data_IF_824316143774
#
_entry.id   IF_824316143774
#
_cell.length_a   1.000
_cell.length_b   1.000
_cell.length_c   1.000
_cell.angle_alpha   90.00
_cell.angle_beta   90.00
_cell.angle_gamma   90.00
#
_symmetry.space_group_name_H-M   'P 1'
#
loop_
_entity.id
_entity.type
_entity.pdbx_description
1 polymer ?
#
# COMPACT_ATOMS: atom_id res chain seq x y z
N UNK A 1 53.88 -26.12 32.23
CA UNK A 1 52.33 -25.80 33.64
C UNK A 1 51.50 -25.20 32.76
N UNK A 2 50.36 -25.24 33.73
CA UNK A 2 49.11 -25.35 32.86
C UNK A 2 48.78 -23.42 33.13
N UNK A 3 48.05 -22.95 32.47
CA UNK A 3 46.51 -23.26 31.91
C UNK A 3 45.88 -22.28 31.66
N UNK A 4 44.79 -22.44 30.35
CA UNK A 4 43.52 -22.32 30.54
C UNK A 4 43.14 -21.17 30.69
N UNK A 5 41.94 -20.57 30.03
CA UNK A 5 40.68 -19.93 30.82
C UNK A 5 40.63 -18.50 29.65
N UNK A 6 39.48 -18.40 28.57
CA UNK A 6 38.67 -17.35 28.14
C UNK A 6 37.33 -18.19 27.89
N UNK A 7 36.75 -17.31 28.84
CA UNK A 7 35.35 -18.38 29.23
C UNK A 7 34.40 -17.77 28.01
N UNK A 8 34.15 -18.05 26.80
CA UNK A 8 33.35 -18.12 25.78
C UNK A 8 31.15 -18.60 26.49
N UNK A 9 31.01 -17.47 27.09
CA UNK A 9 29.56 -18.05 27.84
C UNK A 9 28.58 -17.58 26.88
N UNK A 10 27.94 -18.71 26.03
CA UNK A 10 26.94 -18.92 25.37
C UNK A 10 25.62 -18.33 26.31
N UNK A 11 25.08 -17.11 25.90
CA UNK A 11 23.75 -17.24 26.01
C UNK A 11 22.37 -17.44 24.87
N UNK A 12 21.59 -18.30 25.11
CA UNK A 12 20.35 -18.61 25.14
C UNK A 12 19.11 -18.24 24.98
N UNK A 13 18.47 -17.39 24.92
CA UNK A 13 17.00 -17.21 24.61
C UNK A 13 16.70 -16.48 23.80
N UNK A 14 15.40 -16.73 23.17
CA UNK A 14 14.86 -16.54 22.04
C UNK A 14 14.16 -15.86 21.00
N UNK A 15 13.44 -16.09 19.84
CA UNK A 15 12.19 -15.50 19.19
C UNK A 15 12.28 -14.03 18.72
N UNK A 16 12.73 -13.73 17.57
CA UNK A 16 12.78 -13.11 16.53
C UNK A 16 12.40 -11.19 17.12
N UNK A 17 13.61 -10.61 16.93
CA UNK A 17 14.23 -9.93 15.65
C UNK A 17 15.26 -9.04 15.36
N UNK A 18 16.12 -9.02 14.17
CA UNK A 18 18.07 -8.54 14.78
C UNK A 18 18.03 -7.77 13.59
N UNK A 19 18.98 -6.80 13.23
CA UNK A 19 19.56 -6.32 12.19
C UNK A 19 21.25 -6.46 12.26
N UNK A 20 21.71 -7.57 11.13
CA UNK A 20 23.41 -8.26 11.13
C UNK A 20 23.75 -6.61 10.53
N UNK A 21 25.17 -6.48 11.04
CA UNK A 21 26.05 -6.03 10.02
C UNK A 21 26.35 -6.97 8.51
N UNK A 22 27.12 -6.86 7.70
CA UNK A 22 27.87 -7.27 6.59
C UNK A 22 29.03 -8.22 7.62
N UNK A 23 28.35 -9.63 7.74
CA UNK A 23 29.46 -10.34 8.85
C UNK A 23 29.17 -11.18 9.79
N UNK A 24 28.18 -10.02 10.39
CA UNK A 24 27.81 -9.90 12.09
C UNK A 24 26.52 -10.51 12.18
N UNK A 25 27.00 -11.67 12.75
CA UNK A 25 25.54 -12.38 13.71
C UNK A 25 25.25 -12.17 14.91
N UNK A 26 24.27 -10.84 14.84
CA UNK A 26 23.79 -10.13 16.28
C UNK A 26 23.51 -11.66 17.35
N UNK A 27 23.31 -11.13 18.83
CA UNK A 27 22.28 -11.73 19.72
C UNK A 27 22.19 -10.93 20.55
N UNK A 28 20.71 -10.75 21.12
CA UNK A 28 19.91 -10.11 21.87
C UNK A 28 20.25 -10.62 23.07
N UNK A 29 20.74 -9.59 24.25
CA UNK A 29 20.40 -9.77 25.55
C UNK A 29 19.40 -8.73 26.47
N UNK A 30 17.95 -8.50 26.56
CA UNK A 30 17.67 -7.65 27.24
C UNK A 30 15.86 -8.26 27.18
N UNK A 31 14.96 -7.70 27.88
CA UNK A 31 13.64 -7.77 27.49
C UNK A 31 13.00 -6.98 26.72
N UNK A 32 12.49 -7.31 25.77
CA UNK A 32 11.17 -6.84 24.84
C UNK A 32 10.95 -5.88 23.24
N UNK A 33 12.25 -6.10 23.12
CA UNK A 33 12.36 -5.70 21.34
C UNK A 33 12.52 -6.93 20.57
N UNK A 34 10.93 -6.77 19.80
CA UNK A 34 11.32 -7.83 18.90
C UNK A 34 10.96 -6.49 17.42
N UNK A 35 11.95 -7.10 16.71
CA UNK A 35 11.29 -7.03 14.88
C UNK A 35 10.77 -8.06 14.53
N UNK A 36 9.75 -7.92 14.16
CA UNK A 36 8.59 -8.60 13.27
C UNK A 36 9.14 -8.40 11.85
N UNK A 37 9.63 -10.05 11.55
CA UNK A 37 9.95 -10.30 10.09
C UNK A 37 8.92 -9.84 9.18
N UNK A 38 8.83 -8.84 8.73
CA UNK A 38 8.04 -8.20 7.78
C UNK A 38 8.38 -8.56 5.99
N UNK A 39 7.86 -9.16 5.02
CA UNK A 39 7.86 -9.28 4.01
C UNK A 39 8.15 -7.87 3.00
N UNK A 40 8.93 -8.03 2.53
CA UNK A 40 9.58 -6.33 1.65
C UNK A 40 10.73 -5.80 2.36
N UNK A 41 11.30 -6.33 3.40
CA UNK A 41 12.47 -6.08 3.74
C UNK A 41 13.92 -5.72 2.44
N UNK A 42 13.92 -4.30 2.13
CA UNK A 42 14.80 -4.00 1.28
C UNK A 42 15.74 -2.94 1.98
N UNK A 43 16.42 -2.72 1.15
CA UNK A 43 17.63 -1.64 1.24
C UNK A 43 17.79 -0.29 0.68
N UNK A 44 17.02 0.70 1.40
CA UNK A 44 17.21 2.03 0.46
C UNK A 44 18.47 2.65 -0.10
N UNK A 45 18.42 2.63 -1.44
CA UNK A 45 19.70 2.70 -2.51
C UNK A 45 20.32 4.34 -2.10
N UNK A 46 19.81 5.05 -1.34
CA UNK A 46 20.18 6.48 -1.06
C UNK A 46 21.00 6.27 -0.30
N UNK A 47 20.69 5.67 1.48
CA UNK A 47 21.50 5.63 2.66
C UNK A 47 21.74 4.28 3.00
N UNK A 48 21.73 3.07 2.37
CA UNK A 48 21.83 1.77 2.92
C UNK A 48 20.76 1.51 3.90
N UNK A 49 19.74 2.16 4.76
CA UNK A 49 18.94 1.93 5.72
C UNK A 49 18.20 0.90 5.20
N UNK A 50 17.36 0.19 6.35
CA UNK A 50 16.37 -0.91 6.30
C UNK A 50 15.27 -0.31 5.50
N UNK A 51 14.64 -0.42 3.64
CA UNK A 51 13.34 -0.17 3.23
C UNK A 51 12.47 -1.23 3.60
N UNK A 52 11.39 -0.94 4.23
CA UNK A 52 9.81 -1.79 4.48
C UNK A 52 9.03 -1.60 3.05
N UNK A 53 8.85 -2.29 2.35
CA UNK A 53 8.08 -1.80 0.84
C UNK A 53 6.86 -3.40 1.38
N UNK A 54 5.77 -2.69 2.46
CA UNK A 54 4.46 -3.83 2.30
C UNK A 54 3.38 -2.65 2.27
N UNK A 55 2.64 -3.57 1.92
CA UNK A 55 1.14 -3.10 1.07
C UNK A 55 0.49 -2.64 2.52
N UNK A 56 0.64 -3.12 3.66
CA UNK A 56 -0.29 -2.88 4.77
C UNK A 56 0.70 -2.65 5.97
N UNK A 57 0.92 -1.44 6.51
CA UNK A 57 1.86 -1.07 7.84
C UNK A 57 0.94 -1.05 9.16
N UNK A 58 1.38 -2.03 10.03
CA UNK A 58 0.47 -1.22 11.50
C UNK A 58 1.42 0.14 12.29
N UNK A 59 1.13 1.17 12.13
CA UNK A 59 1.63 1.81 12.57
C UNK A 59 1.50 2.32 14.66
N UNK A 60 0.73 1.45 15.19
CA UNK A 60 0.27 1.81 16.64
C UNK A 60 -0.14 0.66 16.62
N UNK A 61 -0.02 -0.32 17.78
CA UNK A 61 -1.40 -1.26 18.32
C UNK A 61 -0.82 -1.01 20.05
N UNK A 62 -2.38 -1.85 20.68
CA UNK A 62 -2.57 -1.99 21.98
C UNK A 62 -2.64 -3.37 22.57
N UNK A 63 -2.30 -3.69 23.67
CA UNK A 63 -2.11 -4.66 23.95
C UNK A 63 -3.73 -5.57 24.11
N UNK A 64 -4.87 -4.79 23.81
CA UNK A 64 -6.17 -5.44 23.61
C UNK A 64 -6.48 -5.41 22.06
N UNK A 65 -5.14 -5.63 21.19
CA UNK A 65 -5.43 -5.77 19.88
C UNK A 65 -6.02 -4.43 19.12
N UNK A 66 -6.26 -3.36 19.38
CA UNK A 66 -6.51 -2.32 18.67
C UNK A 66 -4.81 -1.65 17.90
N UNK A 67 -5.22 -1.12 16.59
CA UNK A 67 -4.37 -1.21 15.18
C UNK A 67 -5.13 0.32 14.99
N UNK A 68 -3.50 0.79 14.76
CA UNK A 68 -4.10 1.98 13.85
C UNK A 68 -3.10 1.28 12.33
N UNK A 69 -3.42 0.49 10.95
CA UNK A 69 -3.09 0.55 9.88
C UNK A 69 -3.03 1.68 8.80
N UNK A 70 -1.79 1.50 8.25
CA UNK A 70 -1.74 2.21 6.37
C UNK A 70 -1.48 1.45 5.51
N UNK A 71 -2.41 1.64 4.52
CA UNK A 71 -2.46 0.62 3.42
C UNK A 71 -2.09 1.27 2.09
N UNK A 72 -1.69 1.07 1.16
CA UNK A 72 -1.28 1.27 -0.07
C UNK A 72 -1.41 -0.02 -0.96
N UNK A 73 -2.53 -0.29 -2.21
CA UNK A 73 -2.85 -1.28 -2.79
C UNK A 73 -2.72 -0.63 -4.29
N UNK A 74 -2.01 -1.67 -5.24
CA UNK A 74 -2.41 -1.14 -6.59
C UNK A 74 -3.15 -2.25 -7.54
N UNK A 75 -3.93 -1.88 -8.38
CA UNK A 75 -4.20 -2.39 -9.47
C UNK A 75 -4.14 -1.71 -10.70
N UNK A 76 -3.84 -3.54 -11.92
CA UNK A 76 -3.70 -2.36 -13.32
C UNK A 76 -5.39 -3.31 -13.91
N UNK A 77 -6.03 -1.95 -14.44
CA UNK A 77 -7.54 -2.46 -14.92
C UNK A 77 -7.19 -2.39 -16.58
N UNK A 78 -7.95 -3.21 -17.23
CA UNK A 78 -7.76 -3.61 -18.84
C UNK A 78 -9.50 -2.77 -19.10
N UNK A 79 -9.38 -1.28 -19.84
CA UNK A 79 -11.00 -0.59 -20.61
C UNK A 79 -11.56 -1.25 -21.56
N UNK A 80 -12.59 -1.69 -20.99
CA UNK A 80 -13.51 -1.33 -22.13
C UNK A 80 -14.74 -1.36 -21.55
N UNK A 81 -15.53 -0.82 -22.61
CA UNK A 81 -17.04 -0.24 -22.19
C UNK A 81 -17.20 1.24 -21.76
N UNK A 82 -18.61 1.57 -20.98
CA UNK A 82 -19.08 2.82 -20.41
C UNK A 82 -17.85 3.16 -19.06
N UNK A 83 -18.07 2.39 -18.38
CA UNK A 83 -17.26 2.15 -16.77
C UNK A 83 -16.66 0.42 -16.67
N UNK A 84 -15.71 0.79 -16.02
CA UNK A 84 -14.52 -0.66 -15.21
C UNK A 84 -14.87 -0.40 -13.42
N UNK A 85 -15.46 -1.49 -13.26
CA UNK A 85 -15.19 -1.51 -11.37
C UNK A 85 -13.78 -2.11 -11.38
N UNK A 86 -13.01 -1.36 -10.55
CA UNK A 86 -11.85 -2.39 -9.71
C UNK A 86 -12.10 -3.50 -9.07
N UNK A 87 -11.44 -4.47 -9.16
CA UNK A 87 -11.48 -5.55 -8.22
C UNK A 87 -11.15 -5.30 -6.82
N UNK A 88 -9.95 -4.36 -6.64
CA UNK A 88 -9.62 -3.65 -5.39
C UNK A 88 -10.48 -2.85 -4.64
N UNK A 89 -10.98 -2.37 -3.15
CA UNK A 89 -11.73 -2.65 -2.78
C UNK A 89 -11.69 -1.47 -1.94
N UNK A 90 -12.29 -0.42 -1.84
CA UNK A 90 -12.10 0.47 -0.36
C UNK A 90 -12.72 -0.27 1.03
N UNK A 91 -11.79 -0.57 1.68
CA UNK A 91 -12.85 -1.18 2.73
C UNK A 91 -13.79 -0.81 3.58
N UNK A 92 -15.15 -1.13 4.37
CA UNK A 92 -15.86 -0.75 5.36
C UNK A 92 -14.83 0.09 6.34
N UNK A 93 -15.24 0.98 7.08
CA UNK A 93 -14.08 1.88 7.63
C UNK A 93 -12.38 2.70 7.71
N UNK A 94 -12.54 2.33 6.35
CA UNK A 94 -11.04 3.23 5.95
C UNK A 94 -11.14 4.56 5.91
N UNK A 95 -10.62 5.34 6.16
CA UNK A 95 -10.31 6.44 5.59
C UNK A 95 -9.62 6.94 4.41
N UNK A 96 -9.62 7.10 3.61
CA UNK A 96 -9.19 7.30 2.43
C UNK A 96 -8.69 8.68 1.72
N UNK A 97 -7.36 8.43 1.34
CA UNK A 97 -6.59 9.74 1.51
C UNK A 97 -6.57 10.40 -0.22
N UNK A 98 -6.09 9.04 -1.24
CA UNK A 98 -5.94 9.27 -2.10
C UNK A 98 -6.20 8.34 -3.33
N UNK A 99 -7.15 8.39 -4.43
CA UNK A 99 -6.32 6.90 -5.53
C UNK A 99 -5.56 7.98 -6.37
N UNK A 100 -4.90 7.45 -6.74
CA UNK A 100 -3.85 7.73 -7.55
C UNK A 100 -4.01 7.21 -9.29
N UNK A 101 -3.52 7.59 -10.14
CA UNK A 101 -4.02 6.68 -11.10
C UNK A 101 -2.50 7.57 -12.80
N UNK A 102 -2.46 6.08 -13.34
CA UNK A 102 -1.40 5.98 -14.25
C UNK A 102 -2.19 5.28 -15.53
N UNK A 103 -1.68 6.03 -16.79
CA UNK A 103 -2.47 5.26 -17.68
C UNK A 103 -0.96 4.39 -18.47
N UNK A 104 -0.95 3.38 -18.66
CA UNK A 104 -0.17 2.01 -18.65
C UNK A 104 -0.03 2.07 -19.78
N UNK A 105 -1.31 2.02 -20.70
CA UNK A 105 -1.09 1.91 -22.30
C UNK A 105 -2.32 2.67 -22.72
N UNK A 106 -2.10 3.13 -23.68
CA UNK A 106 -3.08 4.13 -24.65
C UNK A 106 -4.57 3.70 -24.93
N UNK A 107 -5.13 4.93 -23.94
CA UNK A 107 -6.60 4.63 -23.57
C UNK A 107 -7.29 5.21 -25.15
N UNK A 108 -8.09 3.98 -25.27
CA UNK A 108 -8.60 4.36 -26.68
C UNK A 108 -10.57 4.45 -26.81
N UNK A 109 -10.98 4.82 -27.83
CA UNK A 109 -12.29 5.18 -27.56
C UNK A 109 -13.06 6.68 -27.36
N UNK A 110 -11.96 7.06 -26.32
CA UNK A 110 -12.78 8.52 -25.63
C UNK A 110 -11.28 9.27 -25.61
N UNK A 111 -11.10 10.67 -25.32
CA UNK A 111 -10.77 11.43 -25.07
C UNK A 111 -9.99 11.77 -23.30
N UNK A 112 -10.63 11.44 -22.72
CA UNK A 112 -10.26 11.59 -21.45
C UNK A 112 -10.99 10.46 -20.41
N UNK A 113 -10.72 10.23 -19.27
CA UNK A 113 -11.44 9.27 -18.44
C UNK A 113 -11.64 10.44 -16.78
N UNK A 114 -12.26 9.31 -16.22
CA UNK A 114 -12.51 10.02 -14.85
C UNK A 114 -11.90 8.64 -13.75
N UNK A 115 -11.89 9.02 -12.78
CA UNK A 115 -11.32 7.83 -11.69
C UNK A 115 -12.61 8.35 -10.32
N UNK A 116 -13.00 7.63 -9.94
CA UNK A 116 -13.94 8.35 -8.32
C UNK A 116 -14.55 6.75 -8.47
N UNK A 117 -15.89 6.92 -7.46
CA UNK A 117 -16.70 5.85 -7.09
C UNK A 117 -18.37 6.11 -7.65
N UNK A 118 -19.03 5.03 -7.52
CA UNK A 118 -20.26 4.70 -8.12
C UNK A 118 -21.40 6.49 -7.78
N UNK A 119 -21.49 7.01 -8.59
CA UNK A 119 -22.28 8.32 -8.01
C UNK A 119 -21.43 9.53 -8.23
N UNK A 120 -20.22 9.26 -7.76
CA UNK A 120 -18.84 9.97 -7.91
C UNK A 120 -18.03 10.16 -8.94
N UNK A 121 -18.31 10.34 -10.13
CA UNK A 121 -17.07 10.00 -11.20
C UNK A 121 -16.00 10.47 -10.93
N UNK A 122 -15.85 11.43 -10.32
CA UNK A 122 -14.93 12.15 -10.39
C UNK A 122 -14.01 12.67 -9.32
N UNK A 123 -14.52 11.65 -8.50
CA UNK A 123 -14.12 11.96 -6.73
C UNK A 123 -12.46 11.70 -6.37
N UNK A 124 -11.69 11.15 -7.28
CA UNK A 124 -10.04 10.86 -7.62
C UNK A 124 -9.50 11.64 -8.23
N UNK A 125 -10.26 12.40 -9.15
CA UNK A 125 -9.60 13.22 -10.36
C UNK A 125 -10.58 12.90 -11.82
N UNK A 126 -10.90 14.62 -12.50
CA UNK A 126 -11.69 14.19 -13.41
C UNK A 126 -10.92 14.38 -15.10
N UNK A 127 -11.18 14.09 -16.05
CA UNK A 127 -10.56 14.95 -17.00
C UNK A 127 -9.29 14.35 -17.39
N UNK A 128 -9.03 13.13 -17.08
CA UNK A 128 -7.59 12.44 -17.05
C UNK A 128 -7.08 12.27 -18.46
N UNK A 129 -5.49 12.19 -18.47
CA UNK A 129 -5.24 11.67 -19.55
C UNK A 129 -5.23 10.74 -20.39
N UNK A 130 -5.56 10.27 -21.77
CA UNK A 130 -5.43 8.86 -22.36
C UNK A 130 -4.20 8.29 -22.76
N UNK A 131 -3.17 9.25 -23.16
CA UNK A 131 -1.80 8.76 -23.37
C UNK A 131 -0.75 7.90 -22.21
N UNK A 132 -0.71 7.16 -22.89
CA UNK A 132 0.50 6.36 -21.64
C UNK A 132 1.79 7.46 -20.69
N UNK A 133 1.98 7.23 -19.33
CA UNK A 133 2.48 7.29 -18.60
C UNK A 133 2.07 9.29 -18.29
N UNK A 134 0.89 9.59 -18.49
CA UNK A 134 -0.54 10.29 -17.82
C UNK A 134 -0.39 9.87 -16.48
N UNK A 135 -0.44 10.43 -15.42
CA UNK A 135 -0.78 10.60 -14.26
C UNK A 135 -1.35 11.58 -13.81
N UNK A 136 -2.10 11.00 -12.47
CA UNK A 136 -2.93 12.01 -11.26
C UNK A 136 -2.77 11.27 -10.08
N UNK A 137 -2.68 12.22 -8.70
CA UNK A 137 -2.39 11.99 -7.72
C UNK A 137 -3.73 11.59 -6.93
N UNK A 138 -4.75 12.37 -7.21
CA UNK A 138 -6.07 11.90 -6.79
C UNK A 138 -6.41 12.07 -5.76
N UNK A 139 -5.63 13.69 -5.32
CA UNK A 139 -5.98 13.58 -3.24
C UNK A 139 -7.42 14.06 -3.08
N UNK A 140 -7.80 13.78 -1.94
CA UNK A 140 -9.01 14.48 -1.94
C UNK A 140 -8.69 15.38 0.38
N UNK A 141 -10.05 15.85 0.48
CA UNK A 141 -9.81 15.69 1.99
C UNK A 141 -10.35 14.26 2.50
N UNK A 142 -9.80 13.95 3.52
CA UNK A 142 -9.64 12.81 4.19
C UNK A 142 -11.29 12.05 4.34
N UNK A 143 -11.48 11.31 3.93
CA UNK A 143 -13.17 10.65 3.67
C UNK A 143 -13.08 8.94 4.48
N UNK A 144 -13.88 9.17 5.08
CA UNK A 144 -14.76 7.73 5.88
C UNK A 144 -15.77 7.53 4.56
N UNK A 145 -15.18 5.99 4.86
CA UNK A 145 -16.03 4.86 3.98
C UNK A 145 -16.71 3.90 4.84
N UNK A 146 -17.65 4.02 4.59
CA UNK A 146 -18.73 2.76 5.66
C UNK A 146 -19.50 1.79 5.02
N UNK A 147 -18.75 1.17 3.98
CA UNK A 147 -19.37 0.04 3.15
C UNK A 147 -18.37 -0.26 2.25
N UNK A 148 -18.05 -1.29 1.61
CA UNK A 148 -16.72 -2.16 1.01
C UNK A 148 -17.51 -0.93 -0.30
N UNK A 149 -16.42 -0.32 -0.95
CA UNK A 149 -17.05 0.66 -2.32
C UNK A 149 -15.31 0.18 -3.39
N UNK A 150 -16.14 -0.06 -4.21
CA UNK A 150 -15.06 -0.22 -5.91
C UNK A 150 -14.79 0.97 -6.00
N UNK A 151 -13.41 1.16 -7.02
CA UNK A 151 -13.15 2.37 -7.67
C UNK A 151 -13.84 1.53 -9.02
N UNK A 152 -13.85 3.85 -9.60
CA UNK A 152 -14.59 3.37 -11.01
C UNK A 152 -14.17 4.12 -11.56
N UNK A 153 -13.71 3.58 -12.97
CA UNK A 153 -12.90 3.80 -14.09
C UNK A 153 -14.04 4.45 -14.85
N UNK A 154 -14.17 5.74 -15.06
CA UNK A 154 -15.45 6.12 -15.97
C UNK A 154 -14.87 6.74 -17.06
N UNK A 155 -15.28 6.16 -18.64
CA UNK A 155 -15.14 6.68 -19.72
C UNK A 155 -15.46 8.16 -20.02
N UNK A 156 -14.70 9.30 -20.58
CA UNK A 156 -15.44 10.92 -20.84
C UNK A 156 -14.48 10.75 -22.28
N UNK A 157 -15.63 10.35 -23.23
CA UNK A 157 -15.75 11.46 -24.87
C UNK A 157 -16.70 11.64 -25.68
N UNK A 158 -16.70 11.33 -26.70
CA UNK A 158 -17.94 11.31 -27.57
C UNK A 158 -18.39 9.91 -27.72
N UNK A 159 -17.98 8.73 -27.97
CA UNK A 159 -18.34 7.71 -27.83
C UNK A 159 -18.71 7.09 -26.21
N UNK A 160 -18.30 7.58 -25.63
CA UNK A 160 -19.19 7.77 -24.05
C UNK A 160 -18.60 5.75 -23.41
N UNK A 161 -17.56 5.15 -24.47
CA UNK A 161 -17.15 4.17 -23.91
C UNK A 161 -15.80 3.45 -24.42
N UNK A 162 -14.64 3.35 -23.63
CA UNK A 162 -13.46 2.35 -23.77
C UNK A 162 -13.56 1.58 -25.01
N UNK A 163 -12.67 1.53 -25.97
CA UNK A 163 -12.40 0.34 -26.89
C UNK A 163 -10.93 -0.32 -26.53
N UNK A 164 -10.19 0.28 -25.65
CA UNK A 164 -9.16 -0.65 -24.87
C UNK A 164 -8.19 0.43 -24.00
N UNK A 165 -7.13 -0.28 -24.47
CA UNK A 165 -5.88 0.17 -22.87
C UNK A 165 -6.03 0.10 -21.76
N UNK A 166 -5.42 1.05 -21.02
CA UNK A 166 -4.77 0.09 -19.78
C UNK A 166 -4.59 1.38 -18.62
N UNK A 167 -5.55 1.06 -17.48
CA UNK A 167 -4.57 2.61 -16.48
C UNK A 167 -4.37 1.63 -14.59
N UNK A 168 -3.38 2.04 -14.69
CA UNK A 168 -3.02 1.34 -13.11
C UNK A 168 -4.10 2.40 -12.12
N UNK A 169 -4.67 2.01 -11.05
CA UNK A 169 -4.55 2.75 -10.08
C UNK A 169 -3.40 2.12 -8.31
N UNK A 170 -3.71 3.40 -7.83
CA UNK A 170 -2.93 2.92 -6.17
C UNK A 170 -4.26 3.49 -5.29
N UNK A 171 -4.29 2.68 -4.75
CA UNK A 171 -5.34 3.44 -3.16
C UNK A 171 -4.65 3.53 -2.05
N UNK A 172 -4.72 4.90 -1.22
CA UNK A 172 -3.68 4.73 -0.24
C UNK A 172 -4.87 5.14 1.13
N UNK A 173 -5.07 4.58 1.84
CA UNK A 173 -5.79 4.61 3.09
C UNK A 173 -5.07 3.97 4.38
N UNK A 174 -6.30 4.51 5.15
CA UNK A 174 -6.30 4.16 7.03
C UNK A 174 -7.13 3.32 7.12
N UNK A 175 -6.82 2.03 7.88
CA UNK A 175 -8.00 1.22 8.63
C UNK A 175 -7.14 1.22 9.99
N UNK A 176 -8.58 1.83 10.74
CA UNK A 176 -8.29 1.62 12.58
C UNK A 176 -9.32 -0.16 12.70
N UNK A 177 -8.27 -0.40 13.04
CA UNK A 177 -8.16 -1.91 14.28
C UNK A 177 -8.83 -1.90 15.39
N UNK A 178 -10.36 -1.99 15.96
CA UNK A 178 -10.99 -2.02 16.92
C UNK A 178 -10.37 -2.81 18.33
N UNK A 179 -10.12 -2.89 19.46
CA UNK A 179 -9.95 -3.83 20.51
C UNK A 179 -11.01 -5.32 20.27
N UNK A 180 -9.70 -5.99 20.35
CA UNK A 180 -10.35 -7.40 20.08
C UNK A 180 -10.44 -8.05 21.35
N UNK A 181 -10.49 -7.72 22.54
CA UNK A 181 -10.47 -8.20 23.98
C UNK A 181 -10.34 -7.63 25.08
#
# INVERSE_FOLDING_TARGET
MLARGGLLRRVQVGVHGLKALAGCRFILMGLGGHLSAVAGLGIDPGTGGLAIQQEATVLSETVHGAQSQFVTVEEELSLAGASVDSTVVIPDRAIVFCVSSRTVEDVTGVWQYHVGIAGEAEKFGGYLGIVEGSINAGVIGPQAFYADTPIVITAHGDSGAFTGGKVRIALHYFLPVVPQS
#
